data_IF_733181063229
#
_entry.id   IF_733181063229
#
_cell.length_a   1.000
_cell.length_b   1.000
_cell.length_c   1.000
_cell.angle_alpha   90.00
_cell.angle_beta   90.00
_cell.angle_gamma   90.00
#
_symmetry.space_group_name_H-M   'P 1'
#
loop_
_entity.id
_entity.type
_entity.pdbx_description
1 polymer ?
#
# COMPACT_ATOMS: atom_id res chain seq x y z
N UNK A 1 -18.95 -27.92 -18.37
CA UNK A 1 -20.16 -27.81 -17.26
C UNK A 1 -19.80 -29.02 -16.66
N UNK A 2 -19.91 -29.33 -14.60
CA UNK A 2 -19.44 -30.14 -14.04
C UNK A 2 -18.09 -30.31 -13.51
N UNK A 3 -17.62 -29.25 -12.89
CA UNK A 3 -16.29 -29.61 -11.33
C UNK A 3 -16.67 -28.26 -11.16
N UNK A 4 -17.75 -27.44 -10.53
CA UNK A 4 -17.98 -26.47 -9.48
C UNK A 4 -19.28 -26.44 -8.25
N UNK A 5 -18.83 -27.99 -7.66
CA UNK A 5 -19.72 -28.41 -6.45
C UNK A 5 -18.88 -28.24 -4.92
N UNK A 6 -17.59 -28.61 -5.10
CA UNK A 6 -17.38 -28.62 -3.42
C UNK A 6 -16.31 -27.87 -2.67
N UNK A 7 -16.08 -26.79 -3.49
CA UNK A 7 -15.83 -24.90 -2.96
C UNK A 7 -16.83 -24.31 -2.60
N UNK A 8 -17.77 -24.38 -2.81
CA UNK A 8 -18.84 -23.61 -2.37
C UNK A 8 -19.30 -24.08 -1.17
N UNK A 9 -18.64 -25.27 0.11
CA UNK A 9 -19.24 -25.34 1.25
C UNK A 9 -17.96 -25.07 2.31
N UNK A 10 -17.21 -24.70 1.85
CA UNK A 10 -16.07 -24.35 2.44
C UNK A 10 -16.00 -22.45 2.22
N UNK A 11 -16.44 -21.74 1.35
CA UNK A 11 -16.77 -20.44 1.49
C UNK A 11 -18.27 -20.23 1.69
N UNK A 12 -18.92 -20.93 1.86
CA UNK A 12 -20.11 -20.62 2.43
C UNK A 12 -19.95 -20.65 4.21
N UNK A 13 -18.47 -21.47 4.82
CA UNK A 13 -18.57 -21.57 6.29
C UNK A 13 -17.77 -20.37 6.68
N UNK A 14 -16.42 -19.81 5.82
CA UNK A 14 -15.63 -18.33 6.18
C UNK A 14 -16.67 -17.45 5.82
N UNK A 15 -17.74 -17.09 5.17
CA UNK A 15 -18.70 -16.22 5.04
C UNK A 15 -19.90 -16.30 6.59
N UNK A 16 -20.53 -17.21 6.77
CA UNK A 16 -21.35 -17.96 8.07
C UNK A 16 -20.62 -17.42 9.40
N UNK A 17 -18.89 -17.43 9.10
CA UNK A 17 -18.54 -17.36 10.11
C UNK A 17 -18.32 -16.01 10.73
N UNK A 18 -18.03 -15.13 10.01
CA UNK A 18 -17.41 -13.93 9.84
C UNK A 18 -19.24 -12.82 9.69
N UNK A 19 -20.17 -13.09 8.80
CA UNK A 19 -21.47 -12.68 9.10
C UNK A 19 -21.95 -12.90 10.76
N UNK A 20 -21.82 -14.19 11.38
CA UNK A 20 -22.36 -14.07 12.75
C UNK A 20 -21.29 -13.56 13.64
N UNK A 21 -20.19 -13.28 13.68
CA UNK A 21 -19.31 -12.48 14.52
C UNK A 21 -20.01 -11.01 14.38
N UNK A 22 -19.93 -10.39 13.20
CA UNK A 22 -20.72 -8.85 12.92
C UNK A 22 -22.56 -8.87 13.32
N UNK A 23 -22.98 -10.50 13.11
CA UNK A 23 -24.35 -10.25 13.93
C UNK A 23 -24.35 -10.25 15.60
N UNK A 24 -23.13 -11.17 16.09
CA UNK A 24 -23.15 -11.30 17.07
C UNK A 24 -22.73 -9.69 17.64
N UNK A 25 -21.97 -9.15 17.45
CA UNK A 25 -21.73 -7.45 17.81
C UNK A 25 -22.79 -6.72 17.78
N UNK A 26 -23.39 -6.46 16.66
CA UNK A 26 -24.70 -5.68 16.60
C UNK A 26 -25.67 -5.80 17.51
N UNK A 27 -25.97 -6.70 17.64
CA UNK A 27 -27.32 -7.06 18.82
C UNK A 27 -26.58 -6.73 20.13
N UNK A 28 -25.54 -6.42 20.74
CA UNK A 28 -25.18 -5.86 22.21
C UNK A 28 -24.06 -4.07 21.51
N UNK A 29 -25.26 -3.32 21.90
CA UNK A 29 -24.93 -1.97 22.25
C UNK A 29 -25.62 -0.88 20.85
N UNK A 30 -26.06 0.46 21.51
CA UNK A 30 -26.94 1.14 21.10
C UNK A 30 -25.64 2.23 19.90
N UNK A 31 -24.43 1.54 19.97
CA UNK A 31 -23.34 2.51 19.19
C UNK A 31 -22.05 1.46 18.22
N UNK A 32 -22.30 1.85 16.99
CA UNK A 32 -21.88 0.64 16.30
C UNK A 32 -20.02 0.88 17.05
N UNK A 33 -19.57 -0.57 17.32
CA UNK A 33 -18.50 -0.78 17.67
C UNK A 33 -17.15 -0.27 16.50
N UNK A 34 -15.88 0.23 16.78
CA UNK A 34 -15.34 1.06 16.01
C UNK A 34 -14.63 0.04 14.87
N UNK A 35 -14.92 -1.30 14.72
CA UNK A 35 -14.22 -2.12 14.09
C UNK A 35 -15.77 -2.56 13.21
N UNK A 36 -17.12 -2.20 13.66
CA UNK A 36 -18.55 -2.66 12.73
C UNK A 36 -18.44 -1.21 11.91
N UNK A 37 -17.59 0.29 12.48
CA UNK A 37 -17.53 1.34 11.40
C UNK A 37 -16.39 0.82 10.35
N UNK A 38 -15.12 0.17 10.55
CA UNK A 38 -14.08 -0.24 9.73
C UNK A 38 -14.75 -1.85 8.85
N UNK A 39 -15.57 -2.24 8.95
CA UNK A 39 -15.99 -3.39 8.04
C UNK A 39 -17.01 -2.64 7.09
N UNK A 40 -17.89 -2.07 8.11
CA UNK A 40 -18.66 -1.07 6.75
C UNK A 40 -18.26 -0.37 5.73
N UNK A 41 -17.06 0.41 6.54
CA UNK A 41 -16.36 1.55 5.24
C UNK A 41 -15.59 0.47 3.89
N UNK A 42 -14.90 -0.98 4.69
CA UNK A 42 -14.67 -1.83 3.62
C UNK A 42 -15.42 -2.20 2.56
N UNK A 43 -16.51 -2.48 3.23
CA UNK A 43 -18.08 -2.96 2.15
C UNK A 43 -18.36 -2.28 1.45
N UNK A 44 -18.17 -0.63 1.73
CA UNK A 44 -18.57 0.44 0.68
C UNK A 44 -17.60 0.85 -0.09
N UNK A 45 -16.22 -0.11 0.19
CA UNK A 45 -14.97 0.62 -0.91
C UNK A 45 -14.99 -0.52 -1.73
N UNK A 46 -15.44 -1.98 -1.89
CA UNK A 46 -15.58 -3.24 -2.44
C UNK A 46 -16.59 -3.06 -3.40
N UNK A 47 -16.66 -2.63 -4.69
CA UNK A 47 -17.78 -2.81 -5.89
C UNK A 47 -18.15 -4.59 -6.31
N UNK A 48 -17.26 -5.41 -6.12
CA UNK A 48 -17.74 -6.89 -5.68
C UNK A 48 -17.09 -7.29 -4.29
N UNK A 49 -18.19 -7.54 -3.29
CA UNK A 49 -17.43 -8.36 -1.92
C UNK A 49 -17.10 -9.61 -2.50
N UNK A 50 -17.49 -10.44 -3.50
CA UNK A 50 -17.17 -11.60 -3.66
C UNK A 50 -15.85 -11.52 -4.43
N UNK A 51 -15.27 -11.01 -4.83
CA UNK A 51 -14.05 -10.84 -5.80
C UNK A 51 -13.10 -10.29 -4.69
N UNK A 52 -13.35 -9.23 -3.28
CA UNK A 52 -12.89 -9.00 -2.25
C UNK A 52 -12.02 -10.33 -1.78
N UNK A 53 -13.33 -10.89 -1.20
CA UNK A 53 -13.17 -12.24 -0.15
C UNK A 53 -12.43 -13.31 -1.40
N UNK A 54 -12.22 -13.68 -2.31
CA UNK A 54 -11.71 -14.29 -3.21
C UNK A 54 -10.13 -13.99 -3.29
N UNK A 55 -9.95 -12.68 -3.20
CA UNK A 55 -8.38 -11.86 -3.21
C UNK A 55 -7.88 -12.70 -1.68
N UNK A 56 -8.46 -12.17 -0.71
CA UNK A 56 -8.26 -12.37 0.77
C UNK A 56 -8.01 -13.83 0.84
N UNK A 57 -8.62 -15.30 0.10
CA UNK A 57 -8.85 -16.35 0.54
C UNK A 57 -7.82 -16.98 -0.10
N UNK A 58 -7.43 -16.05 -1.42
CA UNK A 58 -6.19 -16.70 -2.46
C UNK A 58 -4.71 -16.40 -1.84
N UNK A 59 -5.13 -15.68 -0.90
CA UNK A 59 -3.25 -14.96 -0.71
C UNK A 59 -3.07 -15.97 0.92
N UNK A 60 -4.47 -16.01 1.32
CA UNK A 60 -4.47 -16.44 2.83
C UNK A 60 -4.95 -15.30 3.68
N UNK A 61 -5.27 -14.23 3.45
CA UNK A 61 -4.24 -12.72 3.96
C UNK A 61 -6.01 -12.74 5.07
N UNK A 62 -5.50 -11.88 6.27
CA UNK A 62 -6.49 -12.04 7.51
C UNK A 62 -6.82 -10.93 8.25
N UNK A 63 -8.30 -10.50 8.12
CA UNK A 63 -7.81 -9.04 9.31
C UNK A 63 -6.86 -9.03 10.71
N UNK A 64 -6.61 -8.27 10.44
CA UNK A 64 -5.78 -7.77 11.99
C UNK A 64 -6.59 -7.56 12.99
N UNK A 65 -6.25 -7.61 14.77
CA UNK A 65 -6.94 -7.79 15.81
C UNK A 65 -6.92 -6.14 15.53
N UNK A 66 -7.72 -5.55 17.14
CA UNK A 66 -7.85 -4.52 17.45
C UNK A 66 -7.11 -4.25 17.60
N UNK A 67 -6.08 -4.43 18.41
CA UNK A 67 -4.78 -4.37 19.27
C UNK A 67 -3.46 -4.31 18.48
N UNK A 68 -3.86 -4.58 17.13
CA UNK A 68 -2.96 -4.76 15.94
C UNK A 68 -2.86 -3.56 14.67
N UNK A 69 -4.28 -2.58 15.73
CA UNK A 69 -4.04 -1.08 14.66
C UNK A 69 -3.21 0.10 14.88
N UNK A 70 -2.18 -0.05 15.92
CA UNK A 70 -1.37 0.62 16.60
C UNK A 70 -0.85 1.63 15.40
N UNK A 71 -0.20 1.39 14.01
CA UNK A 71 0.12 2.28 12.78
C UNK A 71 -0.96 2.84 12.30
N UNK A 72 -2.09 2.80 12.79
CA UNK A 72 -3.16 3.98 12.66
C UNK A 72 -3.18 4.68 13.57
N UNK A 73 -2.88 4.39 15.03
CA UNK A 73 -3.06 5.46 16.22
C UNK A 73 -1.66 6.73 16.22
N UNK A 74 -2.51 7.70 15.83
CA UNK A 74 -1.81 8.83 16.14
C UNK A 74 -1.93 9.42 17.48
N UNK A 75 -0.95 10.01 17.66
CA UNK A 75 -0.96 10.90 18.78
C UNK A 75 -1.32 12.31 18.52
N UNK A 76 -0.90 13.68 19.34
CA UNK A 76 -1.02 14.60 19.13
C UNK A 76 0.50 15.16 18.89
N UNK A 77 1.36 14.66 18.95
CA UNK A 77 3.14 14.63 18.92
C UNK A 77 3.41 13.87 17.95
N UNK A 78 2.73 12.70 17.05
CA UNK A 78 2.59 12.03 16.26
C UNK A 78 2.11 13.43 14.80
N UNK A 79 1.46 14.11 15.16
CA UNK A 79 0.68 14.84 14.04
C UNK A 79 1.85 15.99 12.83
N UNK A 80 1.55 15.66 11.49
CA UNK A 80 2.30 16.28 10.69
C UNK A 80 1.44 17.68 10.47
N UNK A 81 2.09 18.98 10.79
CA UNK A 81 1.79 20.37 10.12
C UNK A 81 1.33 20.20 8.76
N UNK A 82 0.70 20.31 7.74
CA UNK A 82 0.18 20.01 6.33
C UNK A 82 1.02 21.18 5.88
N UNK A 83 1.40 21.49 5.38
CA UNK A 83 2.30 22.83 4.41
C UNK A 83 1.50 23.79 3.79
N UNK A 84 0.85 24.72 4.51
CA UNK A 84 0.32 25.80 4.31
C UNK A 84 0.52 26.03 2.46
N UNK A 85 1.43 25.72 1.84
CA UNK A 85 0.99 26.32 0.27
C UNK A 85 0.19 24.82 -0.17
N UNK A 86 0.02 23.98 0.03
CA UNK A 86 -0.07 22.53 -0.77
C UNK A 86 -1.83 22.84 -0.84
N UNK A 87 -2.89 23.05 0.02
CA UNK A 87 -4.50 23.80 -0.39
C UNK A 87 -4.05 24.88 -1.52
N UNK A 88 -3.78 26.01 -1.58
CA UNK A 88 -3.45 26.41 -2.74
C UNK A 88 -3.07 26.12 -3.98
N UNK A 89 -2.42 25.37 -4.05
CA UNK A 89 -1.57 24.73 -5.37
C UNK A 89 -2.81 23.71 -5.69
N UNK A 90 -3.33 22.91 -4.38
CA UNK A 90 -4.12 21.97 -4.86
C UNK A 90 -5.87 22.87 -5.40
N UNK A 91 -6.11 24.24 -5.05
CA UNK A 91 -6.86 24.63 -5.51
C UNK A 91 -6.69 25.19 -6.85
N UNK A 92 -5.70 25.70 -7.02
CA UNK A 92 -5.32 26.21 -8.44
C UNK A 92 -5.55 25.06 -9.50
N UNK A 93 -4.65 23.89 -9.19
CA UNK A 93 -5.17 22.88 -9.97
C UNK A 93 -6.13 22.58 -10.22
N UNK A 94 -7.47 22.43 -9.49
CA UNK A 94 -9.00 22.43 -9.58
C UNK A 94 -9.59 23.08 -10.57
N UNK A 95 -9.02 24.28 -10.02
CA UNK A 95 -9.32 25.78 -11.36
C UNK A 95 -8.25 25.79 -12.93
N UNK A 96 -7.20 25.33 -13.04
CA UNK A 96 -6.48 25.38 -13.92
C UNK A 96 -6.85 24.04 -14.68
N UNK A 97 -7.66 23.36 -14.56
CA UNK A 97 -7.92 21.67 -14.99
C UNK A 97 -9.09 21.31 -15.18
N UNK A 98 -9.71 20.84 -16.19
CA UNK A 98 -11.38 20.32 -16.60
C UNK A 98 -11.13 18.83 -15.95
N UNK A 99 -12.64 18.59 -15.99
CA UNK A 99 -12.69 17.07 -14.64
C UNK A 99 -12.40 16.06 -15.30
N UNK A 100 -11.62 15.91 -15.95
CA UNK A 100 -11.05 14.37 -16.88
C UNK A 100 -10.02 13.97 -15.51
N UNK A 101 -10.03 12.33 -15.72
CA UNK A 101 -9.35 11.69 -14.76
C UNK A 101 -7.62 11.76 -14.81
N UNK A 102 -7.10 12.51 -15.27
CA UNK A 102 -5.94 13.15 -15.25
C UNK A 102 -5.65 13.86 -13.71
N UNK A 103 -6.70 14.69 -13.44
CA UNK A 103 -6.36 15.49 -12.43
C UNK A 103 -6.01 14.94 -11.10
N UNK A 104 -6.82 13.15 -10.64
CA UNK A 104 -6.80 12.45 -9.58
C UNK A 104 -5.53 12.29 -9.48
N UNK A 105 -4.71 11.10 -10.78
CA UNK A 105 -3.32 11.19 -10.08
C UNK A 105 -2.41 12.32 -9.89
N UNK A 106 -2.12 13.53 -10.91
CA UNK A 106 -1.63 14.82 -10.26
C UNK A 106 -1.68 15.11 -9.47
N UNK A 107 -2.69 15.07 -8.33
CA UNK A 107 -2.76 15.99 -6.88
C UNK A 107 -2.62 14.81 -5.97
N UNK A 108 -2.92 13.54 -6.45
CA UNK A 108 -2.02 12.94 -5.18
C UNK A 108 -0.77 12.74 -5.28
N UNK A 109 -0.18 12.49 -6.19
CA UNK A 109 1.78 12.64 -6.72
C UNK A 109 2.15 13.75 -5.76
N UNK A 110 1.29 15.05 -6.02
CA UNK A 110 1.52 16.35 -5.05
C UNK A 110 1.62 16.25 -3.64
N UNK A 111 0.68 15.55 -2.98
CA UNK A 111 0.52 14.95 -1.77
C UNK A 111 2.00 14.37 -1.52
N UNK A 112 2.06 13.39 -2.16
CA UNK A 112 2.65 11.87 -1.54
C UNK A 112 4.13 12.38 -1.90
N UNK A 113 4.26 13.53 -2.92
CA UNK A 113 5.88 14.42 -2.88
C UNK A 113 6.19 15.04 -2.28
N UNK A 114 5.31 16.07 -1.73
CA UNK A 114 5.29 16.98 -0.48
C UNK A 114 5.81 16.11 1.06
N UNK A 115 4.93 14.91 0.92
CA UNK A 115 5.38 14.61 2.36
C UNK A 115 6.51 14.20 2.40
N UNK A 116 6.85 13.21 1.31
CA UNK A 116 8.40 12.79 0.98
C UNK A 116 9.44 14.11 1.78
N UNK A 117 9.34 14.84 0.71
CA UNK A 117 9.87 16.08 0.71
C UNK A 117 10.41 16.37 2.37
N UNK A 118 8.83 16.85 2.97
CA UNK A 118 9.11 16.79 4.03
C UNK A 118 10.00 15.65 5.37
N UNK A 119 9.42 14.46 5.05
CA UNK A 119 10.61 13.38 5.51
C UNK A 119 11.86 13.78 5.45
N UNK A 120 11.97 13.41 4.53
CA UNK A 120 13.61 13.69 3.77
C UNK A 120 13.92 14.72 4.42
N UNK A 121 13.45 16.11 4.46
CA UNK A 121 14.27 17.35 5.02
C UNK A 121 14.36 17.20 6.22
N UNK A 122 13.42 16.29 7.10
CA UNK A 122 13.27 15.91 8.60
C UNK A 122 14.36 14.94 8.85
N UNK A 123 14.61 14.13 8.39
CA UNK A 123 15.82 13.48 8.59
C UNK A 123 16.84 13.98 9.13
N UNK A 124 17.27 14.89 7.30
CA UNK A 124 18.53 15.52 7.20
C UNK A 124 18.39 16.41 8.03
N UNK A 125 17.85 17.14 8.57
CA UNK A 125 18.22 17.73 9.86
C UNK A 125 18.72 17.63 11.10
N UNK A 126 18.03 16.00 11.32
CA UNK A 126 18.39 15.57 12.89
C UNK A 126 19.89 14.72 12.70
N UNK A 127 20.39 14.21 11.66
CA UNK A 127 21.50 13.71 11.02
C UNK A 127 22.52 14.79 11.51
N UNK A 128 23.62 15.06 12.50
CA UNK A 128 24.81 15.73 12.31
C UNK A 128 25.56 15.02 11.42
N UNK A 129 26.40 15.96 10.98
CA UNK A 129 27.45 16.33 9.86
C UNK A 129 28.24 14.97 10.15
N UNK A 130 28.99 13.83 9.58
CA UNK A 130 29.95 13.16 9.94
C UNK A 130 31.45 14.26 10.69
N UNK A 131 31.90 14.21 11.80
CA UNK A 131 32.91 14.94 11.67
C UNK A 131 33.83 14.13 10.68
N UNK A 132 35.05 15.30 10.03
CA UNK A 132 35.89 14.64 9.29
C UNK A 132 37.00 14.00 10.17
N UNK A 133 37.37 12.37 9.97
CA UNK A 133 38.23 12.09 10.92
C UNK A 133 37.27 10.13 11.66
N UNK A 134 35.97 10.33 11.47
CA UNK A 134 35.58 9.26 12.17
C UNK A 134 36.22 7.68 11.64
N UNK A 135 36.74 7.16 12.13
CA UNK A 135 37.38 5.53 11.73
C UNK A 135 36.03 4.29 10.85
N UNK A 136 35.01 4.74 11.83
CA UNK A 136 33.52 4.10 12.10
C UNK A 136 33.00 4.56 10.94
N UNK A 137 33.05 5.59 9.84
CA UNK A 137 32.58 6.33 8.80
C UNK A 137 32.20 4.94 8.14
N UNK A 138 31.03 4.69 8.07
CA UNK A 138 29.79 3.75 6.84
C UNK A 138 29.51 4.90 6.37
N UNK A 139 29.47 4.59 4.73
CA UNK A 139 28.48 5.31 4.11
C UNK A 139 27.33 4.96 4.62
N UNK A 140 26.94 6.18 5.43
CA UNK A 140 25.39 6.40 5.74
C UNK A 140 24.40 6.50 4.39
N UNK A 141 23.61 5.49 3.83
CA UNK A 141 22.70 5.70 2.87
C UNK A 141 21.71 7.13 3.12
N UNK A 142 22.31 7.85 2.22
CA UNK A 142 21.09 9.07 2.05
C UNK A 142 20.46 8.64 2.07
N UNK A 143 19.26 9.31 2.92
CA UNK A 143 17.55 9.12 2.66
C UNK A 143 17.33 9.94 1.35
N UNK A 144 18.16 11.01 1.27
CA UNK A 144 17.69 11.89 0.06
C UNK A 144 17.41 11.36 -1.74
N UNK A 145 18.57 10.33 -1.75
CA UNK A 145 18.85 10.12 -3.07
C UNK A 145 18.38 8.17 -2.81
N UNK A 146 18.09 7.87 -1.52
CA UNK A 146 17.78 6.26 -1.71
C UNK A 146 16.30 6.41 -1.84
N UNK A 147 15.69 6.37 -1.00
CA UNK A 147 13.66 6.85 -1.09
C UNK A 147 13.95 7.43 -2.05
N UNK A 148 13.07 6.49 -3.00
CA UNK A 148 12.90 6.94 -4.71
C UNK A 148 11.18 6.80 -4.50
N UNK A 149 10.40 7.42 -5.16
CA UNK A 149 8.76 7.13 -5.84
C UNK A 149 9.08 7.03 -7.42
N UNK A 150 8.97 6.21 -7.85
CA UNK A 150 9.01 5.91 -8.73
C UNK A 150 7.32 5.90 -9.29
N UNK A 151 6.37 5.89 -10.52
CA UNK A 151 5.83 6.10 -11.26
C UNK A 151 5.49 4.78 -12.09
N UNK A 152 4.17 4.56 -12.14
CA UNK A 152 3.88 3.53 -13.72
C UNK A 152 4.79 2.25 -13.92
N UNK A 153 4.83 1.38 -12.93
CA UNK A 153 5.36 0.15 -12.25
C UNK A 153 4.62 -0.52 -12.44
N UNK A 154 4.61 -1.85 -13.76
CA UNK A 154 4.52 -2.46 -14.39
C UNK A 154 5.32 -4.20 -13.18
N UNK A 155 4.11 -4.45 -12.47
CA UNK A 155 4.64 -5.96 -11.76
C UNK A 155 4.43 -7.07 -12.92
N UNK A 156 5.18 -8.35 -12.89
CA UNK A 156 4.42 -9.45 -13.48
C UNK A 156 4.77 -10.57 -12.24
N UNK A 157 4.58 -11.30 -12.22
CA UNK A 157 4.47 -12.18 -11.27
C UNK A 157 3.87 -13.99 -11.61
N UNK A 158 4.66 -14.94 -11.44
CA UNK A 158 4.33 -16.21 -11.51
C UNK A 158 4.13 -16.79 -10.18
N UNK A 159 3.28 -17.43 -9.56
CA UNK A 159 3.41 -18.52 -8.30
C UNK A 159 2.10 -19.15 -8.46
N UNK A 160 2.89 -20.54 -7.41
CA UNK A 160 1.70 -21.36 -7.51
C UNK A 160 0.51 -21.59 -6.21
N UNK A 161 -0.41 -21.86 -6.79
CA UNK A 161 -1.54 -21.84 -5.60
C UNK A 161 -2.51 -23.24 -6.32
N UNK A 162 -2.56 -23.77 -5.22
CA UNK A 162 -3.28 -25.04 -5.43
C UNK A 162 -2.96 -25.78 -6.59
N UNK A 163 -1.68 -26.63 -6.19
CA UNK A 163 -1.37 -27.34 -8.19
C UNK A 163 -1.52 -26.62 -9.31
N UNK A 164 -1.58 -25.20 -8.88
CA UNK A 164 -1.88 -24.45 -11.01
C UNK A 164 -0.87 -23.11 -10.32
N UNK A 165 -0.57 -22.97 -11.96
CA UNK A 165 0.41 -21.41 -11.93
C UNK A 165 -0.23 -20.82 -12.22
N UNK A 166 -0.30 -19.27 -11.41
CA UNK A 166 -1.06 -18.16 -12.10
C UNK A 166 0.05 -17.03 -12.36
N UNK A 167 -0.52 -16.42 -13.13
CA UNK A 167 0.51 -15.63 -13.91
C UNK A 167 -0.53 -13.82 -13.43
N UNK A 168 0.29 -13.54 -12.83
CA UNK A 168 -0.01 -11.45 -12.87
C UNK A 168 0.40 -10.67 -12.78
N UNK A 169 -0.02 -10.09 -13.90
CA UNK A 169 0.76 -8.71 -14.24
C UNK A 169 -0.36 -7.39 -14.53
N UNK A 170 0.25 -6.01 -14.10
CA UNK A 170 0.08 -4.85 -14.58
C UNK A 170 0.72 -3.40 -13.50
N UNK A 171 0.04 -2.63 -13.71
CA UNK A 171 0.94 -0.91 -13.20
C UNK A 171 0.34 -0.70 -12.09
N UNK A 172 1.21 -0.87 -11.54
CA UNK A 172 0.67 0.34 -10.21
C UNK A 172 1.20 1.63 -10.53
N UNK A 173 0.73 2.43 -9.63
CA UNK A 173 0.53 3.86 -9.96
C UNK A 173 1.77 4.72 -9.71
N UNK A 174 1.66 4.35 -8.51
CA UNK A 174 3.14 4.81 -7.89
C UNK A 174 4.25 3.91 -6.77
N UNK A 175 5.16 3.25 -6.92
CA UNK A 175 5.47 2.70 -6.05
C UNK A 175 6.83 3.89 -4.69
N UNK A 176 7.28 3.18 -3.68
CA UNK A 176 8.02 4.12 -2.95
C UNK A 176 8.93 3.11 -2.39
N UNK A 177 10.04 2.81 -3.28
CA UNK A 177 11.50 2.01 -2.89
C UNK A 177 12.64 2.88 -1.55
N UNK A 178 12.76 2.01 -0.84
CA UNK A 178 13.66 2.02 0.14
C UNK A 178 15.16 1.34 -0.28
N UNK A 179 15.36 0.83 -0.88
CA UNK A 179 16.62 0.02 -1.76
C UNK A 179 16.18 -0.51 -3.09
N UNK A 180 16.70 -1.55 -3.00
CA UNK A 180 17.28 -2.53 -4.22
C UNK A 180 15.61 -3.31 -5.26
N UNK A 181 15.75 -2.77 -6.20
CA UNK A 181 14.38 -3.32 -6.79
C UNK A 181 14.69 -4.56 -7.14
N UNK A 182 15.35 -5.31 -7.41
CA UNK A 182 15.70 -6.50 -7.55
C UNK A 182 15.73 -7.47 -6.02
N UNK A 183 15.82 -6.59 -4.90
CA UNK A 183 15.60 -7.67 -3.54
C UNK A 183 14.08 -7.38 -2.98
N UNK A 184 12.89 -6.28 -3.92
CA UNK A 184 11.77 -6.12 -3.76
C UNK A 184 11.89 -5.30 -2.23
N UNK A 185 12.85 -4.23 -2.40
CA UNK A 185 13.00 -3.36 -1.20
C UNK A 185 12.30 -2.17 -1.44
N UNK A 186 10.60 -2.28 -1.63
CA UNK A 186 9.67 -0.99 -1.26
C UNK A 186 9.17 -0.78 0.18
N UNK A 187 8.36 0.18 0.32
CA UNK A 187 8.12 0.05 1.65
C UNK A 187 6.07 0.87 1.16
N UNK A 188 6.14 1.32 0.36
CA UNK A 188 4.41 2.04 -0.61
C UNK A 188 4.28 1.12 -1.97
N UNK A 189 3.08 1.05 -1.66
CA UNK A 189 2.18 1.07 -3.40
C UNK A 189 0.91 1.69 -3.54
N UNK A 190 1.06 2.82 -4.45
CA UNK A 190 -0.15 3.47 -4.83
C UNK A 190 -1.10 3.34 -5.44
N UNK A 191 -2.22 3.14 -5.75
CA UNK A 191 -3.67 3.43 -6.67
C UNK A 191 -3.88 4.53 -6.67
N UNK A 192 -4.46 5.15 -7.85
CA UNK A 192 -4.96 6.02 -8.15
C UNK A 192 -6.43 5.84 -8.77
N UNK A 193 -7.56 5.83 -8.18
CA UNK A 193 -8.75 5.95 -8.66
C UNK A 193 -9.21 6.05 -10.33
N UNK A 194 -9.35 5.57 -11.60
CA UNK A 194 -9.81 6.33 -12.16
C UNK A 194 -10.58 7.37 -12.33
N UNK A 195 -11.75 7.39 -11.71
CA UNK A 195 -12.48 8.31 -11.45
C UNK A 195 -13.20 8.59 -9.66
N UNK A 196 -13.78 9.70 -9.33
CA UNK A 196 -14.11 10.12 -8.08
C UNK A 196 -15.24 9.01 -7.72
N UNK A 197 -15.36 8.29 -6.18
CA UNK A 197 -15.77 6.88 -6.45
C UNK A 197 -15.59 5.83 -7.16
N UNK A 198 -14.60 5.65 -7.43
CA UNK A 198 -14.07 4.15 -8.00
C UNK A 198 -12.57 3.29 -7.25
N UNK A 199 -12.50 3.65 -5.96
CA UNK A 199 -11.64 3.06 -5.24
C UNK A 199 -12.18 1.34 -5.09
N UNK A 200 -10.94 0.57 -5.24
CA UNK A 200 -11.16 -1.10 -5.52
C UNK A 200 -10.39 -1.51 -4.60
N UNK A 201 -10.62 -2.04 -3.51
CA UNK A 201 -9.70 -2.41 -2.81
C UNK A 201 -9.11 -4.26 -2.92
N UNK A 202 -9.97 -4.41 -3.87
CA UNK A 202 -9.77 -5.61 -4.24
C UNK A 202 -8.16 -5.77 -5.18
N UNK A 203 -8.38 -4.73 -6.12
CA UNK A 203 -7.17 -4.64 -6.84
C UNK A 203 -6.43 -4.68 -6.07
N UNK A 204 -6.06 -3.63 -4.93
CA UNK A 204 -4.94 -3.13 -4.18
C UNK A 204 -4.45 -4.34 -3.00
N UNK A 205 -5.17 -5.17 -2.56
CA UNK A 205 -5.11 -6.41 -1.97
C UNK A 205 -4.38 -7.61 -2.93
N UNK A 206 -4.97 -6.88 -4.29
CA UNK A 206 -4.33 -8.49 -5.07
C UNK A 206 -2.94 -7.99 -5.44
N UNK A 207 -2.31 -6.86 -5.60
CA UNK A 207 -1.32 -6.55 -5.77
C UNK A 207 -0.42 -6.60 -4.42
N UNK A 208 -0.93 -6.29 -2.99
CA UNK A 208 -0.06 -6.09 -2.04
C UNK A 208 -0.12 -7.59 -1.73
N UNK A 209 -1.14 -8.77 -1.60
CA UNK A 209 -1.14 -10.07 -0.99
C UNK A 209 0.27 -10.58 -2.82
N UNK A 210 0.04 -10.35 -3.32
CA UNK A 210 1.39 -10.89 -4.27
C UNK A 210 2.43 -10.79 -4.20
N UNK A 211 2.98 -9.35 -3.17
CA UNK A 211 4.14 -8.50 -3.24
C UNK A 211 4.87 -9.02 -1.68
N UNK A 212 3.32 -9.60 -0.75
CA UNK A 212 3.91 -10.14 0.44
C UNK A 212 4.11 -11.51 0.35
N UNK A 213 3.77 -12.10 -0.71
CA UNK A 213 3.85 -13.52 -0.64
C UNK A 213 5.60 -13.43 -1.80
N UNK A 214 5.82 -12.60 -2.17
CA UNK A 214 7.15 -12.76 -3.17
C UNK A 214 8.22 -12.44 -1.75
N UNK A 215 8.41 -11.94 -1.58
CA UNK A 215 8.90 -11.41 -0.33
C UNK A 215 9.08 -12.26 1.09
N UNK A 216 8.03 -12.87 1.10
CA UNK A 216 8.25 -14.08 1.82
C UNK A 216 8.48 -15.59 1.46
N UNK A 217 8.58 -15.83 0.43
CA UNK A 217 9.36 -16.91 -0.41
C UNK A 217 11.02 -16.11 -0.24
N UNK A 218 10.96 -15.73 -0.54
CA UNK A 218 12.54 -14.56 -0.81
C UNK A 218 13.11 -14.39 0.68
N UNK A 219 11.98 -14.79 1.73
CA UNK A 219 13.05 -14.54 3.14
C UNK A 219 13.19 -13.14 3.80
N UNK A 220 12.44 -12.06 3.20
CA UNK A 220 12.68 -10.61 3.23
C UNK A 220 11.20 -10.44 4.19
N UNK A 221 11.60 -9.16 4.52
CA UNK A 221 10.25 -8.77 5.06
C UNK A 221 9.11 -8.57 4.54
N UNK A 222 7.64 -9.00 4.84
CA UNK A 222 7.13 -8.67 4.14
C UNK A 222 5.73 -7.64 4.08
N UNK A 223 6.50 -7.73 4.89
CA UNK A 223 5.20 -5.99 5.62
C UNK A 223 5.11 -4.56 4.45
N UNK A 224 4.14 -4.54 4.50
CA UNK A 224 3.77 -3.50 3.34
C UNK A 224 2.63 -2.36 3.42
N UNK A 225 2.54 -1.49 2.90
CA UNK A 225 1.36 -0.49 2.99
C UNK A 225 1.32 -0.33 1.65
N UNK A 226 -0.11 0.08 1.94
CA UNK A 226 -0.72 0.55 0.33
C UNK A 226 -1.38 1.36 0.55
N UNK A 227 -2.09 2.41 -0.43
CA UNK A 227 -2.58 3.13 -0.15
C UNK A 227 -3.96 3.51 -1.96
N UNK A 228 -5.18 3.40 -1.58
CA UNK A 228 -5.83 3.57 -2.94
C UNK A 228 -6.58 4.94 -2.41
N UNK A 229 -6.53 6.28 -3.46
CA UNK A 229 -7.23 7.08 -3.65
C UNK A 229 -7.78 7.31 -4.99
N UNK A 230 -9.28 8.16 -4.56
CA UNK A 230 -9.97 8.64 -5.95
C UNK A 230 -9.71 10.11 -5.30
N UNK A 231 -8.62 10.96 -4.97
CA UNK A 231 -8.32 12.50 -4.24
C UNK A 231 -9.20 12.85 -3.81
N UNK A 232 -10.70 11.91 -2.86
CA UNK A 232 -11.72 12.31 -2.09
C UNK A 232 -11.70 11.42 -1.06
N UNK A 233 -11.79 10.52 -1.27
CA UNK A 233 -10.98 9.49 0.01
C UNK A 233 -10.04 8.55 -0.50
N UNK A 234 -9.06 8.25 0.72
CA UNK A 234 -8.25 7.64 0.92
C UNK A 234 -7.94 6.58 1.22
N UNK A 235 -8.13 5.37 1.14
CA UNK A 235 -7.84 3.82 1.58
C UNK A 235 -6.66 3.67 2.23
N UNK A 236 -6.23 3.44 3.19
CA UNK A 236 -5.05 3.37 3.52
C UNK A 236 -4.73 1.70 4.27
N UNK A 237 -4.14 0.91 3.97
CA UNK A 237 -3.82 -0.46 4.27
C UNK A 237 -2.78 -0.76 4.60
N UNK A 238 -2.36 -1.31 5.23
CA UNK A 238 -0.91 -2.24 6.04
C UNK A 238 -1.03 -3.95 6.13
N UNK A 239 -0.29 -4.18 5.62
CA UNK A 239 0.06 -5.70 5.39
C UNK A 239 0.90 -5.78 6.33
N UNK A 240 0.99 -6.77 7.32
CA UNK A 240 2.26 -7.22 8.05
C UNK A 240 3.09 -8.29 8.07
N UNK A 241 3.59 -9.00 8.75
CA UNK A 241 4.44 -10.21 8.41
C UNK A 241 3.95 -11.23 8.50
N UNK A 242 2.66 -11.20 9.07
CA UNK A 242 1.95 -12.70 9.15
C UNK A 242 0.76 -12.55 8.01
N UNK A 243 0.74 -11.67 7.31
CA UNK A 243 -0.15 -11.19 6.19
C UNK A 243 -1.81 -11.12 6.89
N UNK A 244 -1.64 -10.48 8.12
CA UNK A 244 -2.57 -9.74 8.64
C UNK A 244 -2.81 -8.04 7.91
N UNK A 245 -3.77 -8.14 7.50
CA UNK A 245 -4.34 -6.47 6.99
C UNK A 245 -5.15 -5.66 8.24
N UNK A 246 -4.64 -4.23 7.95
CA UNK A 246 -5.51 -3.31 8.70
C UNK A 246 -6.26 -2.30 8.26
N UNK A 247 -7.32 -1.95 7.76
CA UNK A 247 -7.43 -0.62 6.79
C UNK A 247 -8.12 0.70 7.49
N UNK A 248 -8.01 1.81 7.42
CA UNK A 248 -8.31 2.89 7.94
C UNK A 248 -8.77 3.90 6.44
N UNK A 249 -9.79 4.69 6.13
CA UNK A 249 -10.53 5.14 5.35
C UNK A 249 -10.63 6.61 5.95
N UNK A 250 -9.76 7.29 5.49
CA UNK A 250 -10.45 9.28 5.01
C UNK A 250 -10.59 9.53 4.09
N UNK A 251 -11.58 11.03 4.81
CA UNK A 251 -11.98 11.92 3.59
C UNK A 251 -11.42 13.22 3.77
N UNK A 252 -10.55 13.02 2.32
CA UNK A 252 -9.87 14.64 2.25
C UNK A 252 -10.32 15.68 3.06
N UNK A 253 -11.94 16.13 2.75
CA UNK A 253 -12.18 17.38 3.39
C UNK A 253 -12.06 17.50 4.87
N UNK A 254 -12.59 16.79 5.50
CA UNK A 254 -12.81 16.40 6.70
C UNK A 254 -10.91 15.81 7.61
N UNK A 255 -10.03 15.53 7.03
CA UNK A 255 -9.02 14.62 7.35
C UNK A 255 -7.77 14.80 6.37
N UNK A 256 -7.72 16.16 6.10
CA UNK A 256 -6.43 16.48 5.33
C UNK A 256 -5.03 16.38 6.34
N UNK A 257 -4.84 16.60 7.48
CA UNK A 257 -3.78 16.52 8.19
C UNK A 257 -3.78 15.17 8.66
N UNK A 258 -4.68 14.46 8.73
CA UNK A 258 -4.39 12.83 9.18
C UNK A 258 -3.79 12.16 8.14
N UNK A 259 -4.40 12.39 6.83
CA UNK A 259 -3.97 12.16 5.77
C UNK A 259 -2.91 12.36 5.32
N UNK A 260 -2.24 13.56 5.33
CA UNK A 260 -1.01 14.26 4.83
C UNK A 260 -0.18 13.72 6.30
N UNK A 261 -0.36 13.15 7.50
CA UNK A 261 0.51 12.62 8.45
C UNK A 261 1.02 10.97 7.99
N UNK A 262 -0.04 10.45 8.02
CA UNK A 262 0.17 8.87 7.61
C UNK A 262 0.93 8.75 6.66
N UNK A 263 0.97 9.97 5.32
CA UNK A 263 2.09 9.59 4.19
C UNK A 263 3.34 10.01 4.92
N UNK A 264 3.26 10.64 5.79
CA UNK A 264 4.88 11.13 6.13
C UNK A 264 4.94 9.87 6.83
N UNK A 265 4.88 9.39 7.86
CA UNK A 265 4.71 8.26 9.00
C UNK A 265 5.19 7.09 8.00
N UNK A 266 4.54 7.02 7.23
CA UNK A 266 4.69 5.72 5.95
C UNK A 266 6.17 6.17 5.19
N UNK A 267 6.59 6.92 4.99
CA UNK A 267 7.89 7.21 4.52
C UNK A 267 9.25 7.52 5.90
N UNK A 268 8.57 8.08 6.67
CA UNK A 268 9.67 7.71 8.10
C UNK A 268 9.77 6.30 8.23
N UNK A 269 8.87 5.33 7.96
CA UNK A 269 9.51 3.94 8.06
C UNK A 269 9.72 2.87 7.36
N UNK A 270 9.64 4.16 5.72
CA UNK A 270 10.34 3.61 4.91
C UNK A 270 11.93 4.20 4.80
N UNK A 271 12.20 5.23 5.48
CA UNK A 271 13.52 5.80 6.24
C UNK A 271 14.21 4.73 6.92
N UNK A 272 13.61 4.61 8.01
CA UNK A 272 14.42 3.46 9.00
C UNK A 272 14.75 1.94 8.11
N UNK A 273 13.90 1.14 7.80
CA UNK A 273 13.85 0.47 6.34
C UNK A 273 15.20 0.06 6.24
N UNK A 274 15.24 1.36 5.21
CA UNK A 274 16.45 1.24 4.53
C UNK A 274 17.74 1.67 5.84
N UNK A 275 18.28 2.30 6.61
CA UNK A 275 18.77 2.45 7.68
C UNK A 275 18.86 0.77 8.60
N UNK A 276 18.19 -0.11 8.58
CA UNK A 276 18.63 -1.55 9.21
C UNK A 276 18.82 -2.25 8.76
N UNK A 277 18.06 -2.20 6.91
CA UNK A 277 18.05 -3.41 6.38
C UNK A 277 20.04 -3.41 5.54
N UNK A 278 20.80 -2.38 6.13
CA UNK A 278 22.32 -2.40 5.79
C UNK A 278 22.93 -3.69 6.64
N UNK A 279 22.30 -4.15 7.76
CA UNK A 279 23.35 -4.94 8.31
C UNK A 279 23.17 -6.76 8.20
N UNK A 280 22.72 -6.62 6.69
CA UNK A 280 22.20 -7.85 6.53
C UNK A 280 22.55 -8.65 5.07
N UNK A 281 24.20 -7.99 4.29
CA UNK A 281 24.35 -7.68 3.19
C UNK A 281 24.85 -9.35 3.38
N UNK A 282 24.50 -10.43 3.51
CA UNK A 282 25.11 -11.61 2.53
C UNK A 282 25.02 -11.50 0.71
N UNK A 283 26.33 -11.59 0.45
CA UNK A 283 26.32 -12.22 -1.01
C UNK A 283 25.52 -13.61 -1.16
N UNK A 284 24.00 -13.32 -1.52
CA UNK A 284 23.26 -14.25 -1.96
C UNK A 284 23.45 -14.54 -3.76
N UNK A 285 23.94 -15.53 -4.31
CA UNK A 285 23.88 -15.75 -6.07
C UNK A 285 22.20 -15.73 -6.65
N UNK A 286 21.08 -15.56 -6.05
CA UNK A 286 20.20 -15.02 -6.40
C UNK A 286 19.30 -13.87 -5.63
N UNK A 287 18.55 -13.28 -6.39
CA UNK A 287 17.90 -12.01 -5.99
C UNK A 287 16.42 -12.22 -5.41
N UNK A 288 15.64 -11.98 -4.59
CA UNK A 288 14.45 -11.78 -4.19
C UNK A 288 13.61 -11.85 -5.49
N UNK A 289 13.83 -11.10 -6.44
CA UNK A 289 13.01 -10.98 -7.47
C UNK A 289 13.24 -12.02 -8.57
N UNK A 290 14.06 -12.97 -8.80
CA UNK A 290 14.63 -14.04 -9.21
C UNK A 290 13.72 -15.38 -8.27
N UNK A 291 14.10 -15.38 -7.00
CA UNK A 291 13.63 -16.60 -6.20
C UNK A 291 12.04 -16.90 -6.14
N UNK A 292 11.49 -15.48 -6.14
CA UNK A 292 9.69 -15.44 -5.83
C UNK A 292 9.27 -15.40 -7.27
N UNK A 293 10.03 -14.99 -8.34
CA UNK A 293 9.56 -15.09 -9.91
C UNK A 293 8.52 -13.45 -9.99
N UNK A 294 8.76 -12.62 -8.96
CA UNK A 294 8.25 -11.61 -9.44
C UNK A 294 8.78 -9.95 -10.00
N UNK A 295 8.65 -9.70 -10.62
CA UNK A 295 9.56 -8.45 -11.15
C UNK A 295 8.39 -6.93 -11.04
N UNK A 296 9.21 -6.08 -10.68
CA UNK A 296 8.82 -4.96 -10.80
C UNK A 296 9.59 -4.02 -11.81
N UNK A 297 8.97 -3.13 -12.82
CA UNK A 297 10.04 -2.65 -13.70
C UNK A 297 9.30 -1.33 -14.17
N UNK A 298 10.05 -0.39 -14.54
CA UNK A 298 9.19 0.83 -15.14
C UNK A 298 8.47 0.33 -16.38
N UNK A 299 6.81 0.36 -16.65
CA UNK A 299 6.34 0.41 -17.41
C UNK A 299 6.25 0.92 -18.71
N UNK A 300 6.73 0.47 -19.79
CA UNK A 300 7.14 0.48 -21.11
C UNK A 300 5.80 1.17 -21.84
N UNK A 301 6.00 1.99 -22.88
CA UNK A 301 4.59 2.22 -23.93
C UNK A 301 4.04 1.26 -24.28
N UNK A 302 4.88 0.20 -24.63
CA UNK A 302 3.67 -0.98 -25.66
C UNK A 302 3.36 -1.33 -23.92
N UNK A 303 3.24 -1.75 -23.32
CA UNK A 303 2.86 -2.17 -21.72
C UNK A 303 1.09 -1.15 -21.52
N UNK A 304 1.95 0.32 -21.64
CA UNK A 304 0.41 1.00 -21.19
C UNK A 304 -0.48 0.81 -22.03
N UNK A 305 -0.23 0.47 -23.45
CA UNK A 305 -0.83 0.53 -24.25
C UNK A 305 -1.89 -0.83 -24.15
N UNK A 306 -1.17 -1.73 -24.00
CA UNK A 306 -1.87 -3.38 -24.10
C UNK A 306 -2.95 -3.51 -22.79
N UNK A 307 -2.39 -2.90 -21.49
CA UNK A 307 -3.41 -2.66 -20.77
C UNK A 307 -4.48 -2.00 -20.27
N UNK A 308 -4.56 -1.01 -21.39
CA UNK A 308 -5.50 -0.26 -21.59
C UNK A 308 -6.10 -0.34 -22.00
N UNK A 309 -5.80 -1.49 -23.69
CA UNK A 309 -7.04 -2.02 -24.34
C UNK A 309 -7.87 -2.84 -23.54
N UNK A 310 -7.52 -3.37 -22.33
CA UNK A 310 -8.38 -4.71 -21.74
C UNK A 310 -8.82 -3.97 -20.54
N UNK A 311 -9.10 -2.45 -19.87
CA UNK A 311 -9.81 -2.04 -19.19
C UNK A 311 -11.25 -1.76 -19.92
N UNK A 312 -12.41 -2.25 -19.70
CA UNK A 312 -13.72 -2.50 -20.28
C UNK A 312 -13.89 -0.85 -19.76
#
# INVERSE_FOLDING_TARGET
MNTIMNARAAIHHSYYWLERKARLVSRATSRPSLEESQYAQIEKLCKDKQQFYNVIDFFGLRPGRYEDHTQWALTEEDTYEMPNILEPMLDDYDASFSPQGMLIQSQINMIITLAISHAKKREARGTCAPLPGDKNYRPHRDPLTEIQTRRDQMIRMCFPCRGKRYRMSGIIDYVLWYGDREELEMNLIVFCAPTRGAIDLSVLFSYMGAIHYARNVAGKNPALYGIYSDKSDWAFVYLDNYGRYTVRVLNWTTSKQEIYTYITHIVEDAIYLMQTDYESDSEEDETASEIARCFIDDAEWEDKVELRATRP
#
